data_IF_056793178843
#
_entry.id   IF_056793178843
#
_cell.length_a   1.000
_cell.length_b   1.000
_cell.length_c   1.000
_cell.angle_alpha   90.00
_cell.angle_beta   90.00
_cell.angle_gamma   90.00
#
_symmetry.space_group_name_H-M   'P 1'
#
loop_
_entity.id
_entity.type
_entity.pdbx_description
1 polymer ?
#
# COMPACT_ATOMS: atom_id res chain seq x y z
N UNK A 1 0.81 17.20 -0.91
CA UNK A 1 -0.19 17.22 -1.72
C UNK A 1 -1.60 16.90 -0.95
N UNK A 2 -2.51 16.35 0.60
CA UNK A 2 -3.60 16.73 0.49
C UNK A 2 -3.74 17.71 1.31
N UNK A 3 -3.28 18.17 2.14
CA UNK A 3 -3.05 19.12 3.35
C UNK A 3 -3.17 21.08 2.72
N UNK A 4 -1.91 21.19 1.35
CA UNK A 4 -1.42 22.22 1.01
C UNK A 4 -2.18 22.11 -0.51
N UNK A 5 -3.03 20.89 -1.16
CA UNK A 5 -3.97 21.22 -2.60
C UNK A 5 -2.84 20.86 -3.11
N UNK A 6 -1.58 20.37 -3.14
CA UNK A 6 -0.40 20.30 -4.02
C UNK A 6 -0.23 19.54 -5.50
N UNK A 7 0.01 19.96 -6.17
CA UNK A 7 0.41 18.43 -7.12
C UNK A 7 1.09 17.37 -6.80
N UNK A 8 1.49 16.13 -7.07
CA UNK A 8 2.64 15.46 -6.50
C UNK A 8 3.67 16.18 -7.42
N UNK A 9 4.45 16.24 -8.22
CA UNK A 9 5.22 16.79 -8.40
C UNK A 9 5.76 18.01 -7.75
N UNK A 10 4.94 18.99 -7.17
CA UNK A 10 5.01 20.46 -6.36
C UNK A 10 5.47 19.57 -4.97
N UNK A 11 4.74 18.54 -4.52
CA UNK A 11 4.70 18.42 -3.13
C UNK A 11 6.09 17.34 -2.85
N UNK A 12 6.64 16.75 -4.07
CA UNK A 12 7.77 16.02 -3.90
C UNK A 12 8.99 16.88 -4.17
N UNK A 13 8.93 18.18 -5.07
CA UNK A 13 10.05 19.47 -4.86
C UNK A 13 10.34 19.58 -3.45
N UNK A 14 8.88 20.52 -2.08
CA UNK A 14 8.68 20.63 -1.47
C UNK A 14 9.51 19.76 -0.48
N UNK A 15 9.09 18.06 -0.57
CA UNK A 15 9.77 17.42 0.58
C UNK A 15 11.02 17.33 0.29
N UNK A 16 11.42 17.63 -1.28
CA UNK A 16 13.43 17.64 -1.41
C UNK A 16 13.95 18.68 -0.91
N UNK A 17 12.94 19.69 -0.92
CA UNK A 17 13.71 21.09 -0.69
C UNK A 17 14.59 21.23 1.14
N UNK A 18 12.89 20.32 1.58
CA UNK A 18 12.97 20.08 3.08
C UNK A 18 14.13 19.07 3.80
N UNK A 19 14.33 18.50 2.89
CA UNK A 19 15.08 17.40 3.27
C UNK A 19 14.80 16.25 3.55
N UNK A 20 13.15 15.85 3.33
CA UNK A 20 12.02 14.93 3.16
C UNK A 20 12.81 13.79 2.54
N UNK A 21 12.77 14.13 1.43
CA UNK A 21 12.85 13.33 -0.11
C UNK A 21 14.29 13.34 -0.54
N UNK A 22 15.30 12.02 -1.31
CA UNK A 22 16.44 12.56 -1.62
C UNK A 22 16.17 13.03 -3.33
N UNK A 23 17.36 13.45 -3.54
CA UNK A 23 17.94 14.11 -4.95
C UNK A 23 17.46 13.01 -6.14
N UNK A 24 17.17 11.44 -5.96
CA UNK A 24 16.59 10.72 -6.21
C UNK A 24 15.62 9.94 -5.19
N UNK A 25 14.64 10.27 -5.80
CA UNK A 25 13.39 9.76 -4.61
C UNK A 25 12.77 7.88 -4.82
N UNK A 26 13.31 7.74 -6.18
CA UNK A 26 12.43 6.58 -6.88
C UNK A 26 12.73 5.28 -5.65
N UNK A 27 13.33 5.29 -4.73
CA UNK A 27 13.13 3.89 -3.51
C UNK A 27 12.34 4.19 -2.64
N UNK A 28 11.67 5.21 -2.55
CA UNK A 28 10.05 6.00 -1.60
C UNK A 28 9.16 6.41 -3.09
N UNK A 29 9.68 6.73 -3.94
CA UNK A 29 8.46 7.00 -4.81
C UNK A 29 7.53 5.70 -5.55
N UNK A 30 8.54 5.29 -5.93
CA UNK A 30 8.38 3.77 -6.85
C UNK A 30 8.09 2.47 -5.53
N UNK A 31 7.99 2.68 -4.54
CA UNK A 31 7.88 1.78 -3.19
C UNK A 31 8.40 0.66 -2.74
N UNK A 32 10.23 1.06 -3.38
CA UNK A 32 10.86 -0.05 -3.11
C UNK A 32 11.37 -0.32 -1.58
N UNK A 33 11.66 0.51 -0.89
CA UNK A 33 11.74 0.89 0.23
C UNK A 33 10.78 0.28 1.11
N UNK A 34 9.21 0.31 1.01
CA UNK A 34 8.38 -0.24 1.18
C UNK A 34 8.43 -1.81 0.65
N UNK A 35 8.44 -2.50 -0.20
CA UNK A 35 9.15 -4.12 -0.38
C UNK A 35 10.20 -4.33 0.11
N UNK A 36 11.17 -3.73 0.28
CA UNK A 36 12.26 -4.48 1.15
C UNK A 36 11.89 -4.48 2.42
N UNK A 37 11.28 -3.70 3.12
CA UNK A 37 10.78 -3.63 4.01
C UNK A 37 9.60 -4.95 4.67
N UNK A 38 8.61 -5.00 3.69
CA UNK A 38 7.65 -5.88 3.71
C UNK A 38 8.33 -7.33 4.04
N UNK A 39 9.54 -7.34 2.54
CA UNK A 39 10.00 -8.63 2.34
C UNK A 39 10.47 -9.50 3.95
N UNK A 40 10.82 -8.05 4.80
CA UNK A 40 11.49 -8.59 5.95
C UNK A 40 10.44 -8.67 7.10
N UNK A 41 9.33 -8.26 7.19
CA UNK A 41 8.73 -8.45 7.76
C UNK A 41 7.82 -9.80 7.63
N UNK A 42 7.35 -10.21 6.61
CA UNK A 42 6.66 -11.45 6.02
C UNK A 42 7.37 -12.43 5.81
N UNK A 43 9.28 -12.67 6.14
CA UNK A 43 9.94 -13.58 7.07
C UNK A 43 9.69 -13.76 7.87
N UNK A 44 9.61 -12.93 9.11
CA UNK A 44 9.55 -12.48 10.52
C UNK A 44 8.01 -13.51 10.41
N UNK A 45 6.99 -12.80 9.89
CA UNK A 45 5.36 -13.40 10.07
C UNK A 45 5.18 -15.19 9.73
N UNK A 46 5.86 -15.04 8.79
CA UNK A 46 5.88 -16.43 8.65
C UNK A 46 6.89 -17.86 8.60
N UNK A 47 7.83 -17.30 8.64
CA UNK A 47 9.06 -17.96 8.82
C UNK A 47 9.81 -18.92 7.51
N UNK A 48 9.64 -17.90 6.92
CA UNK A 48 10.25 -18.12 4.88
C UNK A 48 10.85 -17.02 4.57
N UNK A 49 11.66 -17.44 3.88
CA UNK A 49 12.60 -15.86 3.58
C UNK A 49 11.87 -15.65 2.30
N UNK A 50 11.22 -14.22 2.26
CA UNK A 50 10.84 -13.44 0.56
C UNK A 50 11.76 -12.80 0.46
N UNK A 51 11.80 -12.27 -0.78
CA UNK A 51 12.98 -12.00 -1.82
C UNK A 51 11.98 -10.57 -2.35
N UNK A 52 12.75 -9.16 -2.92
CA UNK A 52 11.92 -8.11 -3.58
C UNK A 52 11.42 -8.81 -4.60
N UNK A 53 12.62 -9.36 -5.47
CA UNK A 53 11.65 -10.36 -6.91
C UNK A 53 10.37 -11.05 -6.83
N UNK A 54 10.05 -11.16 -5.84
CA UNK A 54 8.51 -11.97 -5.74
C UNK A 54 7.47 -11.05 -4.91
N UNK A 55 8.04 -9.94 -4.94
CA UNK A 55 6.74 -8.86 -4.39
C UNK A 55 6.40 -7.58 -5.51
N UNK A 56 5.49 -7.82 -6.13
CA UNK A 56 5.27 -6.92 -6.93
C UNK A 56 4.80 -5.81 -6.64
N UNK A 57 5.58 -4.69 -6.64
CA UNK A 57 5.77 -3.45 -6.13
C UNK A 57 5.24 -1.96 -7.34
N UNK A 58 4.04 -1.75 -6.64
CA UNK A 58 3.55 -0.38 -7.32
C UNK A 58 3.61 0.96 -6.55
N UNK A 59 3.75 2.22 -6.70
CA UNK A 59 3.98 3.24 -6.13
C UNK A 59 3.35 4.19 -6.42
N UNK A 60 3.76 5.30 -5.96
CA UNK A 60 2.66 6.35 -6.03
C UNK A 60 2.84 7.51 -6.92
N UNK A 61 3.83 7.50 -7.71
CA UNK A 61 4.29 8.28 -8.91
C UNK A 61 2.13 8.66 -9.27
N UNK A 62 1.77 7.74 -9.54
CA UNK A 62 0.67 7.82 -10.56
C UNK A 62 -0.40 8.76 -9.73
N UNK A 63 -0.26 8.80 -8.17
CA UNK A 63 -1.22 9.26 -7.43
C UNK A 63 -1.82 10.58 -7.66
N UNK A 64 -2.90 11.00 -8.46
CA UNK A 64 -3.13 12.25 -8.82
C UNK A 64 -4.20 13.08 -7.83
N UNK A 65 -4.01 14.57 -7.69
CA UNK A 65 -5.39 15.02 -6.74
C UNK A 65 -6.79 14.94 -6.65
N UNK A 66 -6.77 14.63 -8.29
CA UNK A 66 -8.35 13.82 -8.56
C UNK A 66 -9.01 12.60 -7.86
N UNK A 67 -7.55 11.85 -7.71
CA UNK A 67 -7.62 10.51 -6.70
C UNK A 67 -7.95 11.02 -5.52
N UNK A 68 -7.35 11.84 -4.75
CA UNK A 68 -7.02 12.44 -3.23
C UNK A 68 -8.58 13.08 -3.08
N UNK A 69 -9.37 13.98 -4.20
CA UNK A 69 -10.85 14.15 -4.27
C UNK A 69 -11.53 13.19 -4.14
N UNK A 70 -11.41 12.11 -5.17
CA UNK A 70 -12.51 11.29 -4.91
C UNK A 70 -12.81 10.11 -3.82
N UNK A 71 -11.45 10.34 -3.11
CA UNK A 71 -11.30 9.19 -2.02
C UNK A 71 -12.23 9.94 -0.77
N UNK A 72 -11.73 11.26 -0.93
CA UNK A 72 -12.24 12.04 0.28
C UNK A 72 -13.75 12.02 -0.16
N UNK A 73 -14.34 11.93 -0.81
CA UNK A 73 -15.72 12.28 -1.13
C UNK A 73 -16.43 10.89 -1.17
N UNK A 74 -15.59 9.47 -0.73
CA UNK A 74 -16.43 8.82 -0.22
C UNK A 74 -15.25 7.91 1.01
N UNK A 75 -15.36 8.90 2.33
CA UNK A 75 -14.51 8.86 2.88
C UNK A 75 -13.06 8.00 3.55
N UNK A 76 -12.46 8.06 2.69
CA UNK A 76 -11.25 6.95 2.20
C UNK A 76 -10.27 8.30 2.07
N UNK A 77 -8.53 7.81 2.32
CA UNK A 77 -7.39 8.48 1.90
C UNK A 77 -7.02 7.30 1.05
N UNK A 78 -6.02 7.89 0.15
CA UNK A 78 -4.70 6.86 -0.27
C UNK A 78 -3.48 7.26 0.89
N UNK A 79 -3.10 5.73 0.61
CA UNK A 79 -1.75 5.25 1.31
C UNK A 79 -0.78 4.11 0.88
N UNK A 80 -0.13 4.38 0.36
CA UNK A 80 0.83 3.79 -0.05
C UNK A 80 1.56 2.15 1.50
N UNK A 81 0.91 0.52 1.10
CA UNK A 81 0.87 0.10 1.97
C UNK A 81 2.05 -1.85 1.50
N UNK A 82 2.42 -1.71 2.26
CA UNK A 82 3.05 -3.26 2.22
C UNK A 82 2.17 -4.17 2.88
N UNK A 83 1.37 -5.25 1.91
CA UNK A 83 1.07 -6.19 2.67
C UNK A 83 2.13 -7.48 2.45
N UNK A 84 1.21 -8.36 3.46
CA UNK A 84 1.40 -9.65 2.93
C UNK A 84 0.68 -10.51 4.45
N UNK A 85 0.18 -11.08 3.51
CA UNK A 85 -0.90 -12.36 4.15
C UNK A 85 -0.56 -13.97 3.73
N UNK A 86 -1.04 -14.30 4.60
CA UNK A 86 -0.71 -16.01 4.13
C UNK A 86 -2.71 -15.98 3.57
N UNK A 87 -2.62 -17.02 2.85
CA UNK A 87 -4.10 -17.13 2.10
C UNK A 87 -4.92 -18.25 2.85
N UNK A 88 -6.27 -18.72 1.92
CA UNK A 88 -6.86 -20.19 3.06
C UNK A 88 -6.09 -21.43 2.50
N UNK A 89 -5.35 -21.47 1.35
CA UNK A 89 -4.02 -22.64 1.39
C UNK A 89 -3.27 -22.69 1.89
N UNK A 90 -2.83 -22.12 2.63
CA UNK A 90 -1.09 -22.18 3.14
C UNK A 90 -0.17 -21.03 2.60
N UNK A 91 -0.13 -20.74 1.26
CA UNK A 91 0.79 -19.63 0.66
C UNK A 91 0.95 -17.99 1.14
N UNK A 92 1.70 -17.54 1.05
CA UNK A 92 1.90 -16.11 1.45
C UNK A 92 1.70 -15.46 0.16
N UNK A 93 1.13 -14.52 0.14
CA UNK A 93 0.63 -13.17 -0.71
C UNK A 93 1.62 -12.05 -0.47
N UNK A 94 2.25 -11.33 -1.16
CA UNK A 94 2.89 -10.30 -0.68
C UNK A 94 2.99 -9.48 -1.88
N UNK A 95 2.82 -7.68 -1.37
CA UNK A 95 3.06 -7.34 -2.45
C UNK A 95 2.42 -5.57 -1.77
N UNK A 96 3.60 -4.28 -2.70
CA UNK A 96 3.26 -3.12 -2.25
C UNK A 96 2.02 -2.12 -3.29
N UNK A 97 1.02 -1.38 -2.58
CA UNK A 97 0.78 -0.52 -3.69
C UNK A 97 -0.24 0.19 -3.17
N UNK A 98 -0.88 1.67 -3.81
CA UNK A 98 -1.48 2.39 -3.02
C UNK A 98 -2.66 2.00 -2.98
N UNK A 99 -3.03 1.86 -1.80
CA UNK A 99 -4.88 1.61 -1.28
C UNK A 99 -5.58 3.01 -0.98
N UNK A 100 -6.81 2.31 -0.94
CA UNK A 100 -7.82 3.25 -0.47
C UNK A 100 -8.35 2.77 0.84
N UNK A 101 -7.69 3.81 2.42
CA UNK A 101 -8.28 2.88 3.52
C UNK A 101 -9.13 3.85 4.17
N UNK A 102 -10.07 3.61 4.62
CA UNK A 102 -11.36 4.10 5.23
C UNK A 102 -11.08 5.40 6.74
N UNK A 103 -11.48 6.53 6.83
CA UNK A 103 -10.73 7.36 7.29
C UNK A 103 -10.76 7.07 8.99
N UNK A 104 -11.59 5.96 9.14
CA UNK A 104 -12.29 5.98 10.68
C UNK A 104 -10.74 4.57 10.85
N UNK A 105 -10.42 3.72 9.81
CA UNK A 105 -9.16 2.72 10.48
C UNK A 105 -7.56 3.27 10.90
N UNK A 106 -7.31 3.08 12.08
CA UNK A 106 -5.97 3.59 12.15
C UNK A 106 -4.95 3.94 11.48
N UNK A 107 -5.07 3.42 10.15
CA UNK A 107 -3.94 3.33 9.15
C UNK A 107 -4.30 4.78 8.03
N UNK A 108 -5.30 4.97 8.23
CA UNK A 108 -5.61 6.26 7.60
C UNK A 108 -5.08 7.41 8.44
N UNK A 109 -5.42 7.11 9.93
CA UNK A 109 -4.69 8.30 11.02
C UNK A 109 -2.89 8.31 11.03
N UNK A 110 -2.45 7.54 10.01
CA UNK A 110 -0.78 7.88 9.95
C UNK A 110 -0.19 8.88 9.33
N UNK A 111 -0.14 9.95 9.21
CA UNK A 111 0.12 11.34 8.43
C UNK A 111 1.60 11.34 8.97
N UNK A 112 2.47 12.59 8.28
CA UNK A 112 3.69 12.99 8.00
C UNK A 112 4.69 11.68 7.86
N UNK A 113 6.00 12.28 8.79
CA UNK A 113 7.16 10.76 8.52
C UNK A 113 6.95 9.75 9.71
N UNK A 114 5.58 9.25 10.16
CA UNK A 114 5.32 8.16 10.88
C UNK A 114 4.74 7.16 10.07
N UNK A 115 5.36 5.85 10.81
CA UNK A 115 5.19 4.83 10.19
C UNK A 115 4.23 4.10 11.15
N UNK A 116 3.42 2.94 10.55
CA UNK A 116 2.82 1.95 11.35
C UNK A 116 2.63 0.70 10.69
N UNK A 117 2.62 -0.42 11.11
CA UNK A 117 2.52 -1.51 11.31
C UNK A 117 1.48 -2.91 11.70
N UNK A 118 0.18 -2.74 11.11
CA UNK A 118 -0.93 -3.63 11.25
C UNK A 118 -0.76 -4.55 11.17
N UNK A 119 -0.62 -5.73 12.45
CA UNK A 119 -0.67 -6.94 12.80
C UNK A 119 -2.17 -7.88 12.74
N UNK A 120 -2.33 -8.94 12.02
CA UNK A 120 -3.84 -9.51 12.34
C UNK A 120 -3.27 -11.09 12.83
N UNK A 121 -2.94 -11.20 13.94
CA UNK A 121 -3.25 -12.41 14.79
C UNK A 121 -4.71 -12.76 14.83
N UNK A 122 -4.38 -14.84 14.38
CA UNK A 122 -5.65 -15.56 14.82
C UNK A 122 -6.33 -15.75 16.38
N UNK A 123 -5.38 -15.60 17.22
CA UNK A 123 -6.04 -15.10 18.63
C UNK A 123 -5.96 -13.69 19.52
N UNK A 124 -5.36 -13.14 18.57
CA UNK A 124 -4.70 -11.45 19.50
C UNK A 124 -5.79 -10.12 18.69
N UNK A 125 -5.84 -10.83 17.41
CA UNK A 125 -6.58 -10.15 16.56
C UNK A 125 -5.68 -9.40 16.26
N UNK A 126 -6.51 -7.66 15.92
CA UNK A 126 -5.62 -6.74 15.45
C UNK A 126 -4.91 -5.82 16.41
N UNK A 127 -2.98 -5.16 15.77
CA UNK A 127 -2.65 -4.70 16.83
C UNK A 127 -1.60 -3.77 16.02
N UNK A 128 -1.48 -2.76 16.40
CA UNK A 128 -0.83 -1.77 15.90
C UNK A 128 0.23 -0.96 16.33
N UNK A 129 1.31 -1.54 15.46
CA UNK A 129 2.73 -0.47 16.44
C UNK A 129 2.61 0.83 15.38
N UNK A 130 2.86 1.92 15.68
CA UNK A 130 2.95 3.11 15.60
C UNK A 130 4.14 3.71 15.84
N UNK A 131 5.04 4.84 14.99
CA UNK A 131 6.25 5.86 15.70
C UNK A 131 6.71 6.03 14.48
N UNK A 132 7.75 6.89 14.61
CA UNK A 132 9.10 7.29 14.00
C UNK A 132 9.31 6.09 13.04
N UNK A 133 9.22 6.32 11.60
CA UNK A 133 9.84 4.98 11.15
C UNK A 133 11.51 5.44 10.53
N UNK A 134 11.91 6.41 10.48
CA UNK A 134 13.03 7.20 10.26
C UNK A 134 13.44 8.12 10.97
N UNK A 135 15.03 8.32 11.23
CA UNK A 135 15.51 9.34 11.74
C UNK A 135 16.79 8.84 13.06
N UNK A 136 17.73 9.84 13.35
CA UNK A 136 19.30 9.80 13.94
C UNK A 136 19.01 8.51 14.89
N UNK A 137 18.19 9.14 16.20
CA UNK A 137 18.01 8.82 17.13
C UNK A 137 16.90 7.39 17.34
N UNK A 138 15.82 7.62 16.76
CA UNK A 138 15.08 6.13 16.95
C UNK A 138 16.05 5.04 15.70
N UNK A 139 16.74 4.93 14.84
CA UNK A 139 17.27 4.10 14.58
C UNK A 139 18.46 3.53 15.50
N UNK A 140 19.25 4.96 15.59
CA UNK A 140 20.30 4.05 17.08
C UNK A 140 19.39 3.42 18.21
N UNK A 141 18.37 4.02 18.46
CA UNK A 141 17.83 3.28 19.76
C UNK A 141 17.63 1.80 19.05
N UNK A 142 17.19 1.40 18.26
CA UNK A 142 16.98 -0.07 17.85
C UNK A 142 18.53 -0.94 17.89
N UNK A 143 19.29 -0.25 17.16
CA UNK A 143 20.91 -0.92 16.90
C UNK A 143 21.23 -1.19 18.61
N UNK A 144 21.34 -0.21 19.54
CA UNK A 144 21.55 -0.45 20.85
C UNK A 144 20.66 -0.94 21.56
N UNK A 145 19.15 -1.93 21.30
CA UNK A 145 18.60 -2.55 21.76
C UNK A 145 18.92 -3.80 21.14
N UNK A 146 19.13 -4.21 19.69
CA UNK A 146 19.93 -5.63 19.41
C UNK A 146 21.41 -5.87 19.93
N UNK A 147 22.31 -4.82 20.34
CA UNK A 147 23.49 -4.43 21.33
C UNK A 147 23.65 -5.15 22.35
N UNK A 148 21.99 -4.63 23.09
CA UNK A 148 21.98 -4.83 24.31
C UNK A 148 21.46 -6.73 24.07
N UNK A 149 20.76 -6.90 23.18
CA UNK A 149 20.17 -8.43 23.04
C UNK A 149 21.11 -9.18 22.98
N UNK A 150 22.19 -9.29 22.20
CA UNK A 150 23.31 -10.11 21.11
C UNK A 150 24.38 -10.00 23.23
N UNK A 151 24.67 -8.86 23.67
CA UNK A 151 25.42 -9.26 24.77
C UNK A 151 24.73 -9.70 25.79
N UNK A 152 23.03 -9.72 26.05
CA UNK A 152 22.71 -10.65 27.01
C UNK A 152 22.31 -12.14 27.03
N UNK A 153 22.02 -12.49 25.43
CA UNK A 153 21.78 -13.46 25.24
C UNK A 153 22.94 -14.02 24.95
N UNK A 154 23.13 -15.48 25.98
CA UNK A 154 23.46 -16.32 25.58
C UNK A 154 22.41 -17.70 26.33
N UNK A 155 21.54 -17.21 25.64
CA UNK A 155 19.93 -17.92 25.92
C UNK A 155 18.78 -18.13 24.98
N UNK A 156 18.81 -17.45 23.75
CA UNK A 156 17.95 -17.20 22.98
C UNK A 156 18.13 -17.81 21.47
N UNK A 157 17.37 -18.79 20.87
CA UNK A 157 17.99 -19.36 19.95
C UNK A 157 18.29 -18.57 18.73
N UNK A 158 18.68 -18.39 17.78
CA UNK A 158 18.48 -17.59 16.52
C UNK A 158 17.07 -17.49 16.28
N UNK A 159 16.97 -16.55 15.78
CA UNK A 159 15.62 -16.74 14.70
C UNK A 159 15.88 -16.61 13.48
N UNK A 160 15.34 -17.79 12.93
CA UNK A 160 15.70 -18.62 12.17
C UNK A 160 14.84 -18.91 10.80
N UNK A 161 14.81 -18.88 9.32
CA UNK A 161 14.00 -18.69 8.72
C UNK A 161 13.91 -19.87 7.54
N UNK A 162 13.07 -21.40 7.33
CA UNK A 162 13.77 -21.59 6.44
C UNK A 162 13.81 -21.10 5.42
N UNK A 163 15.16 -22.10 4.48
CA UNK A 163 15.45 -21.42 3.72
C UNK A 163 14.03 -20.98 2.30
N UNK A 164 14.37 -19.88 1.71
CA UNK A 164 13.33 -19.41 0.67
C UNK A 164 13.78 -20.70 -0.36
N UNK A 165 12.96 -19.95 -1.62
CA UNK A 165 12.45 -20.12 -2.73
C UNK A 165 11.84 -19.38 -3.69
N UNK A 166 12.15 -19.78 -5.40
CA UNK A 166 11.21 -19.04 -5.80
C UNK A 166 9.53 -18.75 -5.83
N UNK A 167 9.10 -20.02 -5.11
CA UNK A 167 7.64 -20.16 -4.55
C UNK A 167 7.71 -19.63 -3.63
N UNK A 168 8.01 -18.68 -2.59
CA UNK A 168 7.65 -18.49 -1.29
C UNK A 168 6.24 -17.68 -1.08
N UNK A 169 6.23 -16.85 -2.19
CA UNK A 169 4.89 -15.59 -2.30
C UNK A 169 4.51 -16.40 -3.35
N UNK A 170 2.60 -16.35 -3.48
CA UNK A 170 2.10 -16.50 -4.74
C UNK A 170 2.05 -15.28 -5.50
N UNK A 171 1.50 -14.99 -6.90
CA UNK A 171 1.04 -13.96 -7.71
C UNK A 171 -0.32 -13.15 -7.05
N UNK A 172 -0.11 -12.02 -6.96
CA UNK A 172 -1.63 -11.07 -6.72
C UNK A 172 -2.48 -11.62 -7.48
N UNK A 173 -2.37 -12.57 -8.70
CA UNK A 173 -3.26 -12.37 -10.27
C UNK A 173 -4.83 -12.60 -9.46
N UNK A 174 -4.67 -13.65 -8.93
CA UNK A 174 -5.70 -14.81 -8.19
C UNK A 174 -6.34 -13.85 -6.84
N UNK A 175 -5.83 -12.87 -6.64
CA UNK A 175 -6.50 -12.22 -5.37
C UNK A 175 -7.40 -11.00 -5.78
N UNK A 176 -8.69 -11.43 -4.81
CA UNK A 176 -10.14 -10.87 -5.00
C UNK A 176 -9.89 -9.52 -4.61
N UNK A 177 -10.07 -8.28 -5.17
CA UNK A 177 -10.19 -7.17 -3.41
C UNK A 177 -11.41 -6.33 -4.38
N UNK A 178 -11.75 -5.18 -3.83
CA UNK A 178 -12.73 -4.33 -3.87
C UNK A 178 -11.59 -3.11 -4.83
N UNK A 179 -11.87 -2.36 -5.36
CA UNK A 179 -11.38 -1.34 -6.68
C UNK A 179 -11.28 -0.25 -6.51
N UNK A 180 -10.75 1.02 -6.27
CA UNK A 180 -11.22 2.29 -6.46
C UNK A 180 -10.64 1.96 -8.30
N UNK A 181 -11.44 2.72 -9.32
CA UNK A 181 -11.16 2.96 -10.41
C UNK A 181 -11.58 4.19 -10.96
N UNK A 182 -10.57 5.19 -11.58
CA UNK A 182 -10.81 6.00 -12.49
C UNK A 182 -10.67 6.49 -13.59
N UNK A 183 -11.55 6.48 -14.25
CA UNK A 183 -11.78 6.58 -16.14
C UNK A 183 -12.00 7.81 -17.10
N UNK A 184 -11.20 8.03 -17.68
CA UNK A 184 -11.94 9.01 -18.52
C UNK A 184 -13.07 8.49 -19.65
N UNK A 185 -14.13 8.33 -19.16
CA UNK A 185 -15.71 8.09 -19.78
C UNK A 185 -16.55 8.62 -18.91
N UNK A 186 -17.71 8.79 -19.67
CA UNK A 186 -19.07 9.17 -18.73
C UNK A 186 -19.52 7.79 -17.91
N UNK A 187 -20.31 8.28 -16.62
CA UNK A 187 -20.89 7.37 -16.40
C UNK A 187 -21.72 6.78 -16.08
N UNK A 188 -22.83 6.34 -17.56
CA UNK A 188 -22.97 5.40 -18.30
C UNK A 188 -22.23 4.14 -18.95
N UNK A 189 -21.28 4.55 -19.52
CA UNK A 189 -19.85 3.96 -19.87
C UNK A 189 -19.34 2.83 -18.77
N UNK A 190 -19.00 3.80 -17.75
CA UNK A 190 -18.04 3.30 -16.83
C UNK A 190 -19.03 2.26 -16.05
N UNK A 191 -20.41 2.44 -15.36
CA UNK A 191 -21.47 1.50 -14.70
C UNK A 191 -21.43 0.16 -15.82
N UNK A 192 -21.71 0.38 -17.17
CA UNK A 192 -21.91 -1.05 -17.99
C UNK A 192 -20.87 -1.96 -17.84
N UNK A 193 -19.38 -1.41 -17.74
CA UNK A 193 -18.48 -1.96 -17.78
C UNK A 193 -17.98 -2.59 -16.36
N UNK A 194 -18.86 -2.39 -15.62
CA UNK A 194 -18.34 -2.67 -13.79
C UNK A 194 -19.89 -2.34 -13.18
N UNK A 195 -20.43 -3.57 -13.62
CA UNK A 195 -21.70 -3.92 -13.03
C UNK A 195 -21.53 -3.73 -11.52
N UNK A 196 -22.48 -2.87 -11.03
CA UNK A 196 -22.34 -3.02 -9.34
C UNK A 196 -21.72 -2.34 -8.64
N UNK A 197 -20.90 -1.22 -9.39
CA UNK A 197 -19.94 -0.32 -8.92
C UNK A 197 -20.81 0.68 -8.68
N UNK A 198 -20.24 1.21 -7.59
CA UNK A 198 -20.71 2.36 -6.75
C UNK A 198 -19.85 3.43 -7.40
N UNK A 199 -20.56 4.44 -8.30
CA UNK A 199 -19.99 5.55 -8.55
C UNK A 199 -19.72 6.96 -7.78
N UNK A 200 -18.54 7.84 -7.58
CA UNK A 200 -18.26 8.31 -7.23
C UNK A 200 -18.47 9.82 -7.71
N UNK A 201 -18.56 10.44 -7.00
CA UNK A 201 -18.82 12.22 -7.26
C UNK A 201 -17.69 12.71 -6.53
N UNK A 202 -17.34 13.72 -7.09
CA UNK A 202 -16.20 14.99 -6.54
C UNK A 202 -16.34 16.35 -7.58
N UNK A 203 -16.32 17.32 -6.63
CA UNK A 203 -16.43 18.79 -6.99
C UNK A 203 -15.37 19.12 -8.05
N UNK A 204 -16.10 19.49 -9.51
CA UNK A 204 -15.35 20.01 -10.09
C UNK A 204 -15.10 19.10 -11.09
N UNK A 205 -15.73 17.72 -10.73
CA UNK A 205 -14.89 16.74 -12.25
C UNK A 205 -15.71 16.83 -13.84
N UNK A 206 -14.50 16.73 -14.30
CA UNK A 206 -15.25 16.88 -16.06
C UNK A 206 -16.15 15.80 -15.86
N UNK A 207 -17.16 16.42 -17.09
CA UNK A 207 -17.75 15.20 -17.88
C UNK A 207 -17.88 14.10 -18.03
N UNK A 208 -16.69 14.28 -18.74
CA UNK A 208 -15.55 13.00 -19.22
C UNK A 208 -14.77 11.92 -18.24
N UNK A 209 -15.11 12.63 -17.43
CA UNK A 209 -14.32 11.59 -15.94
C UNK A 209 -15.65 11.14 -15.09
N UNK A 210 -14.97 10.04 -14.74
CA UNK A 210 -16.12 8.67 -13.59
C UNK A 210 -14.77 8.35 -13.26
N UNK A 211 -15.48 8.48 -11.39
CA UNK A 211 -14.40 7.25 -10.78
C UNK A 211 -15.87 6.29 -9.84
N UNK A 212 -14.99 5.01 -9.61
CA UNK A 212 -16.22 3.77 -8.85
C UNK A 212 -15.43 3.24 -8.12
N UNK A 213 -16.05 2.55 -7.33
CA UNK A 213 -16.29 1.39 -6.28
C UNK A 213 -16.33 0.03 -6.72
N UNK A 214 -15.47 -0.85 -6.99
CA UNK A 214 -16.07 -1.92 -7.91
C UNK A 214 -16.27 -3.16 -6.48
N UNK A 215 -17.40 -4.04 -7.06
CA UNK A 215 -17.77 -5.55 -6.12
C UNK A 215 -16.05 -6.06 -5.91
N UNK A 216 -15.63 -7.26 -5.56
CA UNK A 216 -14.99 -8.14 -5.30
C UNK A 216 -14.70 -8.42 -7.02
N UNK A 217 -13.59 -8.43 -7.43
CA UNK A 217 -12.67 -8.71 -8.56
C UNK A 217 -11.12 -9.06 -8.46
N UNK A 218 -11.11 -9.72 -9.58
CA UNK A 218 -9.42 -9.86 -9.58
C UNK A 218 -8.78 -8.82 -10.33
N UNK A 219 -7.67 -8.56 -10.62
CA UNK A 219 -6.95 -7.95 -11.51
C UNK A 219 -7.10 -8.05 -13.23
N UNK A 220 -7.24 -8.82 -13.09
CA UNK A 220 -7.36 -9.38 -14.65
C UNK A 220 -9.00 -9.32 -14.83
N UNK A 221 -9.64 -9.20 -14.13
CA UNK A 221 -11.36 -8.89 -14.27
C UNK A 221 -11.47 -7.38 -14.16
N UNK A 222 -11.05 -7.04 -13.65
CA UNK A 222 -10.73 -5.70 -13.61
C UNK A 222 -10.33 -5.00 -14.83
N UNK A 223 -9.20 -5.48 -15.39
CA UNK A 223 -8.48 -4.66 -16.57
C UNK A 223 -9.31 -5.16 -17.83
N UNK A 224 -9.97 -6.48 -18.03
CA UNK A 224 -10.61 -6.99 -18.72
C UNK A 224 -11.93 -6.07 -18.91
N UNK A 225 -12.69 -5.89 -17.59
CA UNK A 225 -13.80 -4.93 -18.30
C UNK A 225 -13.59 -3.86 -18.40
N UNK A 226 -12.19 -3.21 -18.43
CA UNK A 226 -12.31 -1.52 -18.55
C UNK A 226 -11.44 -1.73 -20.25
N UNK A 227 -11.71 -3.07 -20.52
CA UNK A 227 -11.02 -2.99 -22.38
C UNK A 227 -11.93 -1.79 -23.12
N UNK A 228 -11.13 -1.09 -23.66
CA UNK A 228 -11.82 0.01 -24.41
C UNK A 228 -12.21 1.35 -23.71
N UNK A 229 -11.96 1.55 -22.16
CA UNK A 229 -12.31 2.72 -21.70
C UNK A 229 -10.40 3.34 -21.56
N UNK A 230 -10.21 4.70 -20.91
CA UNK A 230 -8.96 5.05 -21.00
C UNK A 230 -8.84 4.98 -19.36
N UNK A 231 -8.03 4.07 -18.75
CA UNK A 231 -7.99 4.44 -17.31
C UNK A 231 -6.77 4.90 -17.04
N UNK A 232 -7.02 6.34 -15.66
CA UNK A 232 -6.41 7.35 -15.03
C UNK A 232 -5.32 6.47 -13.98
N UNK A 233 -6.44 5.38 -13.47
CA UNK A 233 -6.08 5.47 -11.91
C UNK A 233 -7.08 4.20 -11.48
N UNK A 234 -6.01 3.44 -10.97
CA UNK A 234 -6.88 2.36 -10.19
C UNK A 234 -5.60 1.29 -8.78
N UNK A 235 -6.88 1.39 -7.34
CA UNK A 235 -6.20 0.71 -6.52
C UNK A 235 -7.00 0.06 -5.71
N UNK A 236 -6.18 -0.49 -4.80
CA UNK A 236 -7.04 -1.14 -4.18
C UNK A 236 -7.78 -0.80 -3.21
N UNK A 237 -8.70 -1.49 -2.69
CA UNK A 237 -9.26 -1.13 -0.89
C UNK A 237 -8.73 -1.59 0.28
N UNK A 238 -8.47 -1.05 1.25
CA UNK A 238 -8.22 -2.11 2.78
C UNK A 238 -9.85 -2.42 3.16
N UNK A 239 -9.94 -3.89 3.21
CA UNK A 239 -11.21 -4.09 3.73
C UNK A 239 -10.85 -4.59 5.15
#
# INVERSE_FOLDING_TARGET
>A
MIRAGLSFEAALKEAQENGYAERNPSADVDGHDACRKICILASIAFGRHVMPHQVPTEGIGGVSLADVAYADSCGRKIKLLGRAMRLEDGKICAYVAPHLVFSEDPLAGVEDVFNAIAVKGDAIGDVMFYGRGAGKLPTASAVVADVMDIVRSAKTGPIAWLHGGDDVTVSTDGLESRWYVRVKAAPSQLRAALTGAELLGRAGAPADETAALTAPMTRAQLDAALIGLERLSAFRLLN
#
